data_IF_671113267522
#
_entry.id   IF_671113267522
#
_cell.length_a   1.000
_cell.length_b   1.000
_cell.length_c   1.000
_cell.angle_alpha   90.00
_cell.angle_beta   90.00
_cell.angle_gamma   90.00
#
_symmetry.space_group_name_H-M   'P 1'
#
loop_
_entity.id
_entity.type
_entity.pdbx_description
1 polymer ?
#
# COMPACT_ATOMS: atom_id res chain seq x y z
N UNK A 1 19.37 6.20 12.59
CA UNK A 1 18.22 6.14 11.57
C UNK A 1 16.83 6.67 11.88
N UNK A 2 16.14 7.28 10.93
CA UNK A 2 15.08 8.09 11.34
C UNK A 2 14.04 7.66 10.59
N UNK A 3 12.53 7.69 11.23
CA UNK A 3 11.18 6.70 10.73
C UNK A 3 10.51 7.78 11.06
N UNK A 4 9.61 7.89 9.84
CA UNK A 4 8.35 8.71 9.46
C UNK A 4 7.11 8.03 9.25
N UNK A 5 5.53 8.59 10.12
CA UNK A 5 4.84 7.74 9.40
C UNK A 5 4.10 8.73 8.49
N UNK A 6 4.06 8.43 7.31
CA UNK A 6 3.57 9.61 6.19
C UNK A 6 2.08 9.57 5.87
N UNK A 7 0.81 10.18 5.88
CA UNK A 7 -0.19 9.75 5.64
C UNK A 7 -0.87 10.85 4.71
N UNK A 8 -0.88 10.35 3.37
CA UNK A 8 -1.96 11.56 2.35
C UNK A 8 -3.29 11.55 2.65
N UNK A 9 -3.99 12.24 2.71
CA UNK A 9 -5.51 12.12 3.70
C UNK A 9 -6.27 13.20 2.77
N UNK A 10 -7.77 12.81 2.73
CA UNK A 10 -9.20 13.60 2.28
C UNK A 10 -9.32 14.10 3.21
N UNK A 11 -9.75 13.23 3.99
CA UNK A 11 -10.77 14.07 5.28
C UNK A 11 -9.61 13.83 6.80
N UNK A 12 -9.94 15.32 7.09
CA UNK A 12 -9.67 15.55 8.02
C UNK A 12 -9.61 14.85 9.75
N UNK A 13 -11.21 14.82 9.62
CA UNK A 13 -11.88 13.78 10.31
C UNK A 13 -10.91 12.27 10.65
N UNK A 14 -11.25 11.66 9.38
CA UNK A 14 -10.59 10.29 9.07
C UNK A 14 -9.30 10.09 9.73
N UNK A 15 -8.55 11.43 9.01
CA UNK A 15 -6.77 11.41 9.74
C UNK A 15 -6.77 11.13 10.99
N UNK A 16 -7.76 12.19 11.39
CA UNK A 16 -7.37 12.53 13.02
C UNK A 16 -7.81 11.50 13.85
N UNK A 17 -8.47 10.00 13.31
CA UNK A 17 -8.94 9.22 13.59
C UNK A 17 -7.59 8.06 13.91
N UNK A 18 -7.44 7.95 12.13
CA UNK A 18 -6.80 7.39 12.27
C UNK A 18 -5.25 6.84 12.87
N UNK A 19 -4.44 8.33 13.04
CA UNK A 19 -3.33 8.67 13.71
C UNK A 19 -3.69 8.27 15.07
N UNK A 20 -4.18 7.96 15.76
CA UNK A 20 -4.65 7.47 16.94
C UNK A 20 -4.21 6.13 17.01
N UNK A 21 -4.16 5.58 16.16
CA UNK A 21 -3.13 4.04 15.73
C UNK A 21 -1.59 3.72 15.60
N UNK A 22 -0.91 5.46 15.27
CA UNK A 22 0.46 4.94 14.97
C UNK A 22 1.11 6.32 16.40
N UNK A 23 0.09 6.79 17.32
CA UNK A 23 1.08 7.50 18.13
C UNK A 23 1.92 6.96 19.13
N UNK A 24 1.51 5.77 19.37
CA UNK A 24 2.15 4.71 20.10
C UNK A 24 3.63 4.18 19.99
N UNK A 25 3.53 4.96 18.79
CA UNK A 25 5.22 3.94 17.78
C UNK A 25 6.58 5.09 18.40
N UNK A 26 6.20 6.40 19.01
CA UNK A 26 7.27 7.25 18.92
C UNK A 26 8.19 7.64 18.09
N UNK A 27 7.65 7.33 16.61
CA UNK A 27 7.73 8.01 14.78
C UNK A 27 7.30 9.19 15.00
N UNK A 28 8.14 10.41 14.17
CA UNK A 28 6.95 11.61 13.50
C UNK A 28 6.13 11.29 12.67
N UNK A 29 5.10 11.69 12.69
CA UNK A 29 4.09 12.02 11.85
C UNK A 29 3.51 12.87 10.78
N UNK A 30 3.86 12.89 9.55
CA UNK A 30 3.55 13.80 8.34
C UNK A 30 2.35 13.52 7.92
N UNK A 31 0.99 14.08 8.37
CA UNK A 31 -0.29 14.20 7.12
C UNK A 31 0.23 15.32 6.45
N UNK A 32 -0.36 14.93 4.94
CA UNK A 32 -0.20 15.53 4.06
C UNK A 32 -1.70 15.74 3.10
N UNK A 33 -2.17 16.90 2.72
CA UNK A 33 -3.77 17.00 2.25
C UNK A 33 -3.66 16.90 0.90
N UNK A 34 -4.40 15.86 0.51
CA UNK A 34 -4.31 15.53 -0.76
C UNK A 34 -5.42 15.95 -1.70
N UNK A 35 -6.18 16.84 -1.42
CA UNK A 35 -7.46 18.11 -1.99
C UNK A 35 -6.48 18.41 -3.07
N UNK A 36 -7.33 18.68 -4.11
CA UNK A 36 -6.77 19.07 -5.38
C UNK A 36 -6.02 18.04 -6.03
N UNK A 37 -5.96 17.01 -6.10
CA UNK A 37 -5.47 15.44 -6.72
C UNK A 37 -4.21 15.67 -6.48
N UNK A 38 -3.48 16.13 -5.57
CA UNK A 38 -2.37 16.09 -5.05
C UNK A 38 -2.19 14.22 -4.12
N UNK A 39 -2.23 13.28 -5.00
CA UNK A 39 -2.28 12.04 -4.34
C UNK A 39 -1.80 10.84 -5.50
N UNK A 40 -1.42 9.87 -4.92
CA UNK A 40 -0.72 8.81 -6.37
C UNK A 40 0.11 9.17 -6.41
N UNK A 41 0.97 9.59 -7.73
CA UNK A 41 2.31 9.69 -8.06
C UNK A 41 2.63 10.77 -7.87
N UNK A 42 1.84 11.81 -8.17
CA UNK A 42 3.00 13.20 -7.71
C UNK A 42 2.72 13.54 -6.35
N UNK A 43 2.17 12.82 -5.41
CA UNK A 43 2.42 12.69 -4.02
C UNK A 43 3.85 11.98 -3.63
N UNK A 44 3.99 10.90 -4.20
CA UNK A 44 5.59 10.00 -4.29
C UNK A 44 6.60 10.95 -4.49
N UNK A 45 6.19 11.52 -5.77
CA UNK A 45 7.30 12.46 -6.01
C UNK A 45 7.39 13.68 -5.55
N UNK A 46 6.44 14.02 -4.62
CA UNK A 46 6.85 14.72 -3.42
C UNK A 46 7.51 14.39 -2.12
N UNK A 47 7.34 13.44 -1.53
CA UNK A 47 7.96 12.21 -0.80
C UNK A 47 9.70 12.53 -0.96
N UNK A 48 9.62 12.17 -2.66
CA UNK A 48 11.10 12.09 -3.01
C UNK A 48 12.22 13.33 -3.47
N UNK A 49 11.33 14.32 -3.66
CA UNK A 49 12.22 15.51 -3.69
C UNK A 49 11.89 16.64 -2.87
N UNK A 50 10.80 16.60 -2.01
CA UNK A 50 10.42 18.02 -0.93
C UNK A 50 11.50 17.85 0.54
N UNK A 51 12.00 18.79 0.55
CA UNK A 51 12.84 19.12 1.91
C UNK A 51 12.35 18.41 3.25
N UNK A 52 11.20 18.75 2.79
CA UNK A 52 10.35 17.89 4.34
C UNK A 52 11.11 16.34 4.85
N UNK A 53 10.82 15.32 3.75
CA UNK A 53 11.09 14.25 3.71
C UNK A 53 12.90 13.99 3.75
N UNK A 54 13.98 15.04 3.82
CA UNK A 54 15.38 15.09 3.76
C UNK A 54 15.99 14.08 4.83
N UNK A 55 15.63 14.12 5.62
CA UNK A 55 15.86 13.52 7.02
C UNK A 55 15.09 12.50 7.26
N UNK A 56 14.10 11.46 6.54
CA UNK A 56 13.40 10.36 6.65
C UNK A 56 14.38 9.52 6.06
N UNK A 57 15.20 8.75 6.59
CA UNK A 57 15.47 6.91 6.17
C UNK A 57 14.25 6.55 5.72
N UNK A 58 13.54 5.80 6.20
CA UNK A 58 12.44 4.91 6.02
C UNK A 58 11.09 6.12 6.69
N UNK A 59 10.29 5.54 5.15
CA UNK A 59 9.06 6.02 5.99
C UNK A 59 8.04 4.79 5.63
N UNK A 60 6.96 4.81 6.88
CA UNK A 60 5.48 3.99 6.52
C UNK A 60 4.71 5.29 6.02
N UNK A 61 4.06 4.58 4.72
CA UNK A 61 2.91 5.19 4.41
C UNK A 61 2.05 4.45 4.57
N UNK A 62 0.86 5.43 5.15
CA UNK A 62 -0.50 4.16 5.53
C UNK A 62 -1.64 5.88 5.00
N UNK A 63 -2.96 5.18 4.06
CA UNK A 63 -3.81 5.96 3.81
C UNK A 63 -4.49 6.35 5.34
N UNK A 64 -5.08 7.19 5.28
CA UNK A 64 -6.27 7.82 6.47
C UNK A 64 -7.20 6.65 6.58
N UNK A 65 -7.37 5.51 6.16
CA UNK A 65 -8.59 4.36 6.03
C UNK A 65 -7.93 3.05 6.44
N UNK A 66 -6.60 3.10 6.72
CA UNK A 66 -5.64 2.20 7.21
C UNK A 66 -5.09 2.14 8.90
N UNK A 67 -5.72 1.38 9.55
CA UNK A 67 -5.58 1.17 11.01
C UNK A 67 -4.70 0.55 11.00
N UNK A 68 -3.37 0.22 12.17
CA UNK A 68 -2.58 -0.16 12.30
C UNK A 68 -2.69 -0.95 13.93
N UNK A 69 -3.06 -1.78 13.78
CA UNK A 69 -3.61 -2.94 15.19
C UNK A 69 -3.12 -3.71 16.17
N UNK A 70 -2.05 -4.12 15.38
CA UNK A 70 -0.77 -4.71 16.01
C UNK A 70 0.74 -4.18 15.52
N UNK A 71 1.25 -3.52 16.73
CA UNK A 71 2.52 -2.62 16.62
C UNK A 71 3.77 -3.42 16.77
N UNK A 72 3.88 -4.60 17.53
CA UNK A 72 4.96 -5.71 17.62
C UNK A 72 5.10 -6.53 15.80
N UNK A 73 3.91 -6.88 15.00
CA UNK A 73 3.65 -7.12 13.88
C UNK A 73 4.54 -6.35 12.31
N UNK A 74 4.21 -4.81 12.75
CA UNK A 74 4.40 -3.97 11.92
C UNK A 74 6.53 -3.16 12.53
N UNK A 75 6.50 -3.44 13.83
CA UNK A 75 7.73 -3.34 13.80
C UNK A 75 9.08 -4.51 13.44
N UNK A 76 8.36 -5.67 14.28
CA UNK A 76 9.24 -7.20 13.28
C UNK A 76 9.33 -6.74 11.74
N UNK A 77 8.02 -6.21 10.73
CA UNK A 77 7.97 -6.04 9.42
C UNK A 77 9.27 -5.21 9.05
N UNK A 78 9.48 -4.22 9.88
CA UNK A 78 10.22 -2.94 9.71
C UNK A 78 11.66 -3.64 10.17
N UNK A 79 11.98 -4.14 10.76
CA UNK A 79 13.04 -4.70 11.15
C UNK A 79 13.62 -5.82 10.61
N UNK A 80 12.96 -6.67 9.76
CA UNK A 80 13.02 -8.07 8.34
C UNK A 80 13.49 -6.85 7.42
N UNK A 81 12.75 -5.93 7.09
CA UNK A 81 13.35 -5.11 5.63
C UNK A 81 14.56 -4.40 6.13
N UNK A 82 14.77 -3.85 7.17
CA UNK A 82 16.54 -2.86 7.25
C UNK A 82 17.24 -4.26 7.39
N UNK A 83 17.15 -5.34 8.10
CA UNK A 83 18.34 -6.70 8.37
C UNK A 83 18.43 -7.30 6.57
N UNK A 84 17.65 -7.87 5.52
CA UNK A 84 17.36 -8.15 4.21
C UNK A 84 17.51 -6.92 3.03
N UNK A 85 17.90 -6.14 3.57
CA UNK A 85 18.28 -4.61 2.64
C UNK A 85 17.03 -4.57 1.51
N UNK A 86 15.38 -4.62 1.97
CA UNK A 86 14.44 -4.36 1.35
C UNK A 86 13.89 -3.17 1.22
N UNK A 87 14.06 -2.63 0.00
CA UNK A 87 14.08 -1.19 -0.02
C UNK A 87 12.57 -0.82 -0.52
N UNK A 88 11.22 -1.58 -1.06
CA UNK A 88 9.90 -1.35 -0.60
C UNK A 88 9.05 -2.42 -0.21
N UNK A 89 8.07 -2.53 0.67
CA UNK A 89 7.00 -3.60 0.78
C UNK A 89 5.84 -3.27 0.62
N UNK A 90 4.37 -3.87 0.69
CA UNK A 90 3.45 -3.32 0.56
C UNK A 90 2.48 -4.79 0.00
N UNK A 91 0.93 -4.58 0.34
CA UNK A 91 0.24 -5.58 -0.71
C UNK A 91 0.26 -5.28 -1.85
N UNK A 92 0.50 -6.52 -3.07
CA UNK A 92 0.22 -6.31 -4.25
C UNK A 92 -1.06 -5.78 -5.24
N UNK A 93 -1.22 -5.33 -6.19
CA UNK A 93 -2.42 -4.73 -6.66
C UNK A 93 -3.34 -5.62 -7.62
N UNK A 94 -2.44 -6.44 -7.39
CA UNK A 94 -3.18 -8.37 -7.94
C UNK A 94 -3.15 -9.33 -7.59
N UNK A 95 -4.13 -9.95 -7.53
CA UNK A 95 -4.31 -11.59 -7.15
C UNK A 95 -3.84 -12.18 -5.54
N UNK A 96 -4.19 -11.06 -4.92
CA UNK A 96 -4.54 -11.24 -3.58
C UNK A 96 -5.66 -10.62 -2.40
N UNK A 97 -6.22 -9.83 -3.25
CA UNK A 97 -7.47 -9.12 -2.37
C UNK A 97 -8.31 -9.23 -3.69
N UNK A 98 -9.61 -9.73 -3.51
CA UNK A 98 -11.01 -10.09 -4.40
C UNK A 98 -11.30 -9.01 -5.06
N UNK A 99 -11.18 -7.72 -4.68
CA UNK A 99 -11.19 -6.96 -5.77
C UNK A 99 -10.79 -6.12 -6.46
N UNK A 100 -9.18 -6.30 -6.33
CA UNK A 100 -8.33 -6.11 -6.64
C UNK A 100 -7.44 -6.72 -7.95
N UNK A 101 -7.59 -6.70 -9.04
CA UNK A 101 -6.73 -7.82 -9.84
C UNK A 101 -6.24 -7.19 -11.31
N UNK A 102 -5.29 -5.77 -10.84
CA UNK A 102 -4.43 -5.00 -11.81
C UNK A 102 -3.25 -5.81 -11.70
N UNK A 103 -2.01 -5.09 -11.95
CA UNK A 103 -1.12 -5.53 -11.84
C UNK A 103 0.10 -5.92 -10.56
N UNK A 104 0.17 -7.01 -10.41
CA UNK A 104 0.64 -7.87 -8.89
C UNK A 104 2.21 -7.83 -8.77
N UNK A 105 3.01 -7.34 -9.79
CA UNK A 105 4.32 -6.51 -9.64
C UNK A 105 4.32 -5.10 -9.38
N UNK A 106 3.05 -4.45 -9.03
CA UNK A 106 2.62 -3.26 -8.16
C UNK A 106 2.24 -3.30 -7.05
N UNK A 107 2.80 -2.27 -5.78
CA UNK A 107 1.94 -2.02 -4.48
C UNK A 107 0.84 -1.55 -4.61
N UNK A 108 -0.29 -1.90 -3.85
CA UNK A 108 -1.30 -1.08 -3.73
C UNK A 108 -1.02 -0.24 -2.55
N UNK A 109 -1.40 1.48 -2.76
CA UNK A 109 -0.78 2.83 -2.39
C UNK A 109 -1.51 3.09 -0.78
N UNK A 110 -2.25 1.95 -0.12
CA UNK A 110 -2.57 2.29 0.78
C UNK A 110 -1.83 1.66 2.29
N UNK A 111 -0.88 1.08 2.16
CA UNK A 111 0.33 0.38 2.76
C UNK A 111 1.59 0.41 2.69
N UNK A 112 2.40 1.14 2.57
CA UNK A 112 3.95 0.70 2.13
C UNK A 112 4.83 1.04 3.77
N UNK A 113 5.79 0.18 3.37
CA UNK A 113 7.49 0.91 3.86
C UNK A 113 8.51 0.80 3.08
N UNK A 114 9.09 2.09 3.05
CA UNK A 114 9.77 2.44 1.80
C UNK A 114 10.69 2.80 2.71
N UNK A 115 12.64 2.82 2.40
CA UNK A 115 13.07 3.36 2.10
C UNK A 115 14.14 4.25 1.62
N UNK A 116 13.31 5.46 2.10
CA UNK A 116 12.81 6.72 1.29
C UNK A 116 14.27 7.21 1.13
N UNK A 117 15.22 7.55 2.36
CA UNK A 117 16.65 8.17 2.54
C UNK A 117 17.50 7.38 1.14
N UNK A 118 17.57 6.16 0.87
CA UNK A 118 18.28 5.76 -0.27
C UNK A 118 17.93 5.92 -1.62
N UNK A 119 16.83 5.93 -1.58
CA UNK A 119 15.70 6.12 -3.07
C UNK A 119 15.89 7.43 -3.49
N UNK A 120 15.99 8.61 -2.74
CA UNK A 120 15.96 9.79 -2.92
C UNK A 120 17.47 10.23 -3.66
N UNK A 121 18.41 9.80 -3.01
CA UNK A 121 19.65 9.62 -3.63
C UNK A 121 20.15 9.38 -5.38
N UNK A 122 19.16 8.43 -6.42
CA UNK A 122 19.28 8.48 -7.34
C UNK A 122 17.89 8.69 -8.29
N UNK A 123 16.97 9.01 -7.28
CA UNK A 123 15.68 9.28 -7.70
C UNK A 123 15.97 10.43 -9.36
N UNK A 124 14.95 10.25 -10.20
CA UNK A 124 14.58 11.11 -11.34
C UNK A 124 13.06 10.93 -11.77
N UNK A 125 12.59 12.22 -11.37
CA UNK A 125 11.34 12.41 -11.95
C UNK A 125 11.13 12.20 -13.37
N UNK A 126 11.63 12.40 -14.40
CA UNK A 126 11.43 12.21 -15.60
C UNK A 126 11.73 10.59 -15.92
N UNK A 127 12.72 10.13 -15.72
CA UNK A 127 13.32 8.73 -15.77
C UNK A 127 11.53 7.71 -15.27
N UNK A 128 11.05 7.89 -13.43
CA UNK A 128 10.56 7.48 -12.48
C UNK A 128 9.05 7.55 -13.40
N UNK A 129 8.91 9.03 -14.12
CA UNK A 129 7.66 8.99 -14.89
C UNK A 129 6.93 8.68 -16.13
N UNK A 130 8.15 8.15 -16.85
CA UNK A 130 8.29 7.06 -18.21
C UNK A 130 8.06 6.13 -18.20
N UNK A 131 8.15 5.89 -16.93
CA UNK A 131 8.23 4.25 -16.61
C UNK A 131 6.31 3.60 -16.88
N UNK A 132 6.68 2.62 -17.73
CA UNK A 132 5.78 1.35 -17.99
C UNK A 132 5.94 0.11 -17.91
N UNK A 133 5.24 -0.78 -17.59
CA UNK A 133 4.76 -1.88 -17.88
C UNK A 133 5.15 -2.38 -19.01
N UNK A 134 6.43 -3.30 -19.19
CA UNK A 134 6.86 -4.67 -20.03
C UNK A 134 7.13 -5.90 -19.52
N UNK A 135 6.91 -6.95 -20.35
CA UNK A 135 7.19 -8.43 -20.06
C UNK A 135 8.59 -8.54 -19.27
N UNK A 136 9.62 -7.88 -19.25
CA UNK A 136 11.48 -7.88 -18.23
C UNK A 136 10.63 -7.80 -17.45
N UNK A 137 9.72 -6.93 -16.95
CA UNK A 137 9.26 -7.15 -15.47
C UNK A 137 8.55 -8.29 -14.77
N UNK A 138 7.85 -9.47 -15.60
CA UNK A 138 7.13 -10.08 -15.15
C UNK A 138 7.94 -11.66 -14.00
N UNK A 139 9.18 -11.76 -13.94
CA UNK A 139 9.99 -12.36 -13.22
C UNK A 139 10.05 -11.61 -12.17
N UNK A 140 9.62 -10.40 -11.43
CA UNK A 140 9.43 -10.58 -10.25
C UNK A 140 8.14 -10.42 -9.91
N UNK A 141 7.38 -11.08 -10.52
CA UNK A 141 5.95 -11.46 -10.02
C UNK A 141 5.59 -12.58 -8.96
N UNK A 142 5.47 -12.25 -7.57
CA UNK A 142 5.57 -13.11 -6.42
C UNK A 142 4.77 -14.21 -6.58
N UNK A 143 5.86 -15.57 -6.56
CA UNK A 143 5.18 -16.82 -6.69
C UNK A 143 3.67 -17.60 -5.85
N UNK A 144 3.61 -16.77 -5.27
CA UNK A 144 2.14 -17.54 -4.12
C UNK A 144 1.39 -16.56 -4.97
N UNK A 145 1.66 -15.46 -5.56
CA UNK A 145 0.48 -14.91 -6.05
C UNK A 145 -0.15 -15.66 -7.76
N UNK A 146 0.89 -16.13 -8.32
CA UNK A 146 0.93 -16.87 -9.44
C UNK A 146 0.32 -18.28 -8.86
N UNK A 147 0.43 -18.85 -8.10
CA UNK A 147 -0.70 -20.19 -7.37
C UNK A 147 -1.91 -19.64 -7.23
N UNK A 148 -2.26 -18.80 -6.33
CA UNK A 148 -3.06 -18.16 -5.59
C UNK A 148 -4.54 -17.78 -6.78
N UNK A 149 -4.19 -17.75 -8.07
CA UNK A 149 -4.90 -16.11 -9.26
C UNK A 149 -6.10 -17.41 -10.10
N UNK A 150 -5.52 -18.71 -9.97
CA UNK A 150 -6.61 -19.65 -10.59
C UNK A 150 -7.86 -19.35 -10.07
N UNK A 151 -8.26 -19.40 -8.93
CA UNK A 151 -9.59 -18.67 -8.44
C UNK A 151 -10.13 -18.11 -8.54
N UNK A 152 -9.58 -16.64 -8.52
CA UNK A 152 -9.75 -15.02 -8.89
C UNK A 152 -10.47 -15.10 -11.02
N UNK A 153 -9.86 -15.70 -11.30
CA UNK A 153 -10.23 -15.37 -12.50
C UNK A 153 -11.90 -16.22 -13.16
N UNK A 154 -12.15 -17.38 -12.16
CA UNK A 154 -13.55 -17.70 -12.69
C UNK A 154 -14.39 -17.19 -11.92
N UNK A 155 -14.09 -16.10 -11.05
CA UNK A 155 -15.26 -15.61 -10.40
C UNK A 155 -14.89 -13.50 -11.42
N UNK A 156 -13.91 -13.45 -11.77
CA UNK A 156 -14.13 -11.96 -12.29
C UNK A 156 -13.77 -12.07 -14.24
N UNK A 157 -13.81 -13.20 -14.54
CA UNK A 157 -13.51 -13.95 -16.41
C UNK A 157 -14.79 -12.99 -17.05
N UNK A 158 -15.80 -13.07 -16.39
CA UNK A 158 -17.11 -12.16 -17.49
C UNK A 158 -17.02 -10.61 -17.40
N UNK A 159 -16.57 -9.96 -17.09
CA UNK A 159 -16.02 -8.87 -16.61
C UNK A 159 -14.96 -7.70 -17.74
N UNK A 160 -13.78 -8.63 -18.05
CA UNK A 160 -12.75 -8.46 -18.61
C UNK A 160 -12.75 -9.28 -19.27
N UNK A 161 -12.34 -8.35 -20.67
CA UNK A 161 -12.36 -9.73 -21.70
C UNK A 161 -11.51 -9.13 -22.86
N UNK A 162 -10.33 -7.78 -22.32
CA UNK A 162 -9.56 -8.09 -23.35
C UNK A 162 -8.13 -7.47 -22.55
N UNK A 163 -7.49 -8.82 -22.57
CA UNK A 163 -5.34 -7.65 -22.34
C UNK A 163 -4.88 -8.80 -21.07
N UNK A 164 -5.39 -9.92 -20.58
CA UNK A 164 -5.19 -11.10 -19.83
C UNK A 164 -3.80 -11.36 -20.15
N UNK A 165 -2.56 -11.94 -19.20
CA UNK A 165 -1.71 -12.98 -19.34
C UNK A 165 -1.98 -14.12 -19.26
N UNK A 166 -1.31 -15.19 -19.71
CA UNK A 166 -1.69 -16.40 -19.24
C UNK A 166 -1.74 -16.77 -17.71
N UNK A 167 -1.72 -15.48 -16.74
CA UNK A 167 -2.02 -15.79 -15.63
C UNK A 167 -3.42 -15.24 -15.06
N UNK A 168 -3.94 -14.01 -16.05
CA UNK A 168 -4.72 -13.84 -15.66
C UNK A 168 -5.32 -12.46 -15.16
N UNK A 169 -4.11 -12.10 -14.38
CA UNK A 169 -3.71 -11.07 -14.20
C UNK A 169 -3.64 -9.60 -15.48
N UNK A 170 -4.44 -8.23 -15.02
CA UNK A 170 -4.04 -7.16 -16.01
C UNK A 170 -2.72 -6.66 -15.58
N UNK A 171 -2.15 -7.01 -16.61
CA UNK A 171 -0.66 -6.12 -17.04
C UNK A 171 -1.10 -4.66 -17.24
N UNK A 172 -1.34 -3.95 -16.74
CA UNK A 172 -2.07 -2.35 -17.26
C UNK A 172 -0.90 -1.45 -16.15
N UNK A 173 -1.11 -0.29 -17.02
CA UNK A 173 -0.81 0.87 -16.21
C UNK A 173 -2.25 1.96 -15.43
N UNK A 174 -3.13 1.07 -15.18
CA UNK A 174 -3.99 1.61 -14.23
C UNK A 174 -3.61 2.66 -13.79
N UNK A 175 -2.98 2.30 -12.43
CA UNK A 175 -3.07 3.13 -11.20
C UNK A 175 -1.55 4.50 -11.70
N UNK A 176 -1.49 5.78 -11.54
CA UNK A 176 -0.54 6.17 -11.92
C UNK A 176 1.08 5.78 -10.96
N UNK A 177 0.67 5.57 -10.05
CA UNK A 177 1.40 5.26 -8.53
C UNK A 177 2.38 4.00 -9.42
N UNK A 178 2.14 2.79 -9.85
CA UNK A 178 2.81 1.91 -11.12
C UNK A 178 4.31 1.81 -11.20
N UNK A 179 4.29 3.36 -11.65
CA UNK A 179 5.78 3.85 -12.29
C UNK A 179 6.58 4.13 -11.39
N UNK A 180 6.32 4.37 -10.18
CA UNK A 180 7.48 3.99 -9.28
C UNK A 180 7.85 2.67 -8.72
N UNK A 181 6.79 1.79 -8.71
CA UNK A 181 7.45 0.35 -8.91
C UNK A 181 8.01 -0.28 -9.66
N UNK A 182 7.58 0.28 -10.90
CA UNK A 182 8.07 -0.28 -12.20
C UNK A 182 9.72 0.86 -12.04
N UNK A 183 9.88 1.64 -11.47
CA UNK A 183 10.98 2.47 -11.39
C UNK A 183 12.00 1.87 -10.79
N UNK A 184 11.63 0.87 -9.26
CA UNK A 184 12.03 0.52 -8.15
C UNK A 184 12.76 -1.04 -9.16
N UNK A 185 12.03 -1.60 -9.54
CA UNK A 185 12.40 -3.26 -9.76
C UNK A 185 13.61 -2.53 -11.00
N UNK A 186 13.24 -1.47 -12.03
CA UNK A 186 14.24 -1.42 -12.95
C UNK A 186 15.66 -0.66 -12.85
N UNK A 187 15.68 -0.19 -11.37
CA UNK A 187 16.78 0.08 -10.66
C UNK A 187 17.51 -0.82 -9.89
N UNK A 188 17.26 -2.20 -10.30
CA UNK A 188 17.26 -3.24 -8.95
C UNK A 188 17.27 -3.36 -7.37
N UNK A 189 16.20 -2.19 -7.14
CA UNK A 189 15.95 -2.15 -5.85
C UNK A 189 14.77 -3.96 -5.17
N UNK A 190 14.86 -3.97 -4.25
CA UNK A 190 14.46 -5.21 -3.59
C UNK A 190 12.96 -4.76 -3.31
N UNK A 191 12.13 -5.55 -3.91
CA UNK A 191 10.44 -5.45 -3.02
C UNK A 191 10.51 -6.71 -2.88
N UNK A 192 9.33 -6.73 -1.15
CA UNK A 192 8.49 -7.45 -0.40
C UNK A 192 7.12 -7.07 -1.05
N UNK A 193 6.24 -8.60 -1.29
CA UNK A 193 5.31 -8.63 -1.44
C UNK A 193 4.28 -9.13 -0.21
N UNK A 194 3.07 -8.39 0.13
CA UNK A 194 3.26 -8.69 1.23
C UNK A 194 1.73 -9.62 1.48
N UNK A 195 1.44 -10.50 2.05
CA UNK A 195 0.19 -11.30 2.30
C UNK A 195 -1.18 -10.51 2.68
N UNK A 196 -1.81 -10.62 2.12
CA UNK A 196 -3.86 -9.82 2.49
C UNK A 196 -4.62 -10.98 2.51
N UNK A 197 -5.71 -10.55 3.18
CA UNK A 197 -7.27 -10.59 2.69
C UNK A 197 -8.31 -10.68 2.64
N UNK A 198 -9.22 -10.96 2.31
CA UNK A 198 -11.16 -10.06 2.73
C UNK A 198 -10.77 -10.10 3.78
N UNK A 199 -11.42 -9.19 4.86
CA UNK A 199 -12.07 -9.48 5.79
C UNK A 199 -13.39 -10.19 6.01
N UNK A 200 -14.09 -11.63 6.95
CA UNK A 200 -14.68 -11.96 6.65
C UNK A 200 -16.43 -11.00 6.40
N UNK A 201 -16.30 -10.24 7.60
CA UNK A 201 -17.34 -9.18 8.22
C UNK A 201 -17.49 -8.09 7.37
N UNK A 202 -17.01 -7.66 6.18
CA UNK A 202 -16.55 -6.88 5.27
C UNK A 202 -15.88 -7.12 4.45
N UNK A 203 -16.53 -7.70 3.05
CA UNK A 203 -15.38 -7.62 1.52
C UNK A 203 -14.68 -6.55 1.46
N UNK A 204 -14.80 -5.30 1.87
CA UNK A 204 -14.50 -3.98 1.44
C UNK A 204 -13.26 -3.41 2.54
N UNK A 205 -12.97 -4.32 3.11
CA UNK A 205 -11.75 -4.21 4.38
C UNK A 205 -10.94 -5.44 4.05
N UNK A 206 -9.47 -4.64 3.72
CA UNK A 206 -8.36 -5.56 3.84
C UNK A 206 -7.60 -5.86 4.77
N UNK A 207 -7.60 -7.32 5.52
CA UNK A 207 -6.52 -7.52 6.44
C UNK A 207 -5.12 -7.84 5.55
N UNK A 208 -4.15 -7.03 6.25
CA UNK A 208 -2.57 -6.98 5.78
C UNK A 208 -1.79 -7.50 6.61
N UNK A 209 -1.00 -8.65 6.76
CA UNK A 209 -0.37 -10.04 6.73
C UNK A 209 1.88 -9.15 6.98
N UNK A 210 2.05 -9.29 7.87
CA UNK A 210 3.57 -9.24 7.55
C UNK A 210 4.30 -10.41 7.26
N UNK A 211 5.67 -10.24 7.34
CA UNK A 211 6.30 -11.67 6.82
C UNK A 211 6.65 -13.14 7.53
N UNK A 212 5.68 -12.77 8.64
CA UNK A 212 5.57 -14.22 9.26
C UNK A 212 4.04 -14.14 9.16
N UNK A 213 3.08 -13.76 8.56
CA UNK A 213 1.84 -14.37 8.15
C UNK A 213 1.05 -13.67 9.45
N UNK A 214 1.50 -12.70 10.44
CA UNK A 214 0.68 -12.25 10.94
C UNK A 214 0.25 -11.00 11.01
N UNK A 215 -1.35 -10.69 11.37
CA UNK A 215 -2.34 -9.65 10.80
C UNK A 215 -1.94 -8.63 11.56
N UNK A 216 -1.78 -7.22 10.85
CA UNK A 216 -1.28 -5.98 11.81
C UNK A 216 -1.58 -5.10 11.59
N UNK A 217 -2.72 -4.50 10.10
CA UNK A 217 -3.42 -3.89 9.40
C UNK A 217 -4.87 -3.97 8.88
N UNK A 218 -5.63 -2.82 9.26
CA UNK A 218 -6.75 -3.39 8.72
C UNK A 218 -7.50 -1.76 7.71
N UNK A 219 -7.14 -2.05 6.70
CA UNK A 219 -7.71 -0.79 5.42
C UNK A 219 -9.71 -1.16 5.11
N UNK A 220 -9.99 -0.28 5.05
CA UNK A 220 -11.38 -0.20 5.15
C UNK A 220 -11.65 0.52 3.68
N UNK A 221 -11.34 0.37 2.28
CA UNK A 221 -11.49 1.14 1.52
C UNK A 221 -12.58 1.91 1.25
N UNK A 222 -12.42 3.24 -0.20
CA UNK A 222 -13.39 4.38 0.04
C UNK A 222 -13.16 4.99 0.85
N UNK A 223 -12.13 5.90 1.44
CA UNK A 223 -12.47 6.46 2.66
C UNK A 223 -13.02 8.35 1.69
N UNK A 224 -12.82 7.96 0.61
CA UNK A 224 -13.39 9.57 -0.38
C UNK A 224 -14.77 9.96 0.17
N UNK A 225 -15.67 8.43 0.09
CA UNK A 225 -16.62 8.78 0.43
C UNK A 225 -17.21 8.60 1.98
N UNK A 226 -16.06 9.50 2.95
CA UNK A 226 -16.63 9.52 4.27
C UNK A 226 -17.51 10.15 4.39
N UNK A 227 -17.26 11.57 3.90
CA UNK A 227 -18.50 12.55 4.44
C UNK A 227 -19.87 12.38 3.39
N UNK A 228 -19.80 11.91 2.17
CA UNK A 228 -20.90 11.87 1.32
C UNK A 228 -21.55 10.64 1.14
N UNK A 229 -21.03 9.64 1.89
CA UNK A 229 -22.29 8.23 1.92
C UNK A 229 -22.21 7.49 3.24
N UNK A 230 -23.50 7.70 4.12
CA UNK A 230 -23.71 7.87 5.15
C UNK A 230 -23.71 6.30 5.39
N UNK A 231 -24.03 5.41 4.85
CA UNK A 231 -23.31 3.54 5.22
C UNK A 231 -22.15 3.69 4.88
N UNK A 232 -21.46 4.33 4.12
CA UNK A 232 -19.70 3.85 4.24
C UNK A 232 -19.42 4.36 5.26
N UNK A 233 -19.37 5.72 5.83
CA UNK A 233 -19.31 6.02 6.76
C UNK A 233 -19.78 5.46 8.34
N UNK A 234 -20.64 4.95 7.96
CA UNK A 234 -21.54 3.65 8.93
C UNK A 234 -20.29 2.14 8.72
N UNK A 235 -20.42 1.89 7.76
CA UNK A 235 -19.45 0.71 7.36
C UNK A 235 -17.49 0.37 8.09
N UNK A 236 -17.29 2.12 8.13
CA UNK A 236 -15.79 2.40 8.42
C UNK A 236 -15.89 2.19 9.82
N UNK A 237 -16.65 3.57 10.00
CA UNK A 237 -17.22 3.15 11.99
C UNK A 237 -16.68 1.93 12.55
N UNK A 238 -17.28 1.11 12.06
CA UNK A 238 -17.61 -0.54 12.50
C UNK A 238 -16.52 -1.14 12.48
N UNK A 239 -15.51 -0.50 11.52
CA UNK A 239 -13.81 -1.26 11.90
C UNK A 239 -13.34 -0.62 12.13
N UNK A 240 -13.05 1.05 12.38
CA UNK A 240 -12.77 1.47 13.28
C UNK A 240 -13.07 0.86 14.95
N UNK A 241 -13.94 0.60 15.19
CA UNK A 241 -14.41 0.01 16.84
C UNK A 241 -13.40 -1.17 16.99
N UNK A 242 -14.09 -2.13 16.06
CA UNK A 242 -13.33 -3.17 15.84
C UNK A 242 -11.91 -3.39 15.65
N UNK A 243 -11.52 -2.36 15.10
CA UNK A 243 -9.73 -2.15 15.70
C UNK A 243 -9.32 -2.07 16.96
N UNK A 244 -9.80 -1.05 17.37
CA UNK A 244 -10.04 -0.19 18.25
C UNK A 244 -9.55 -1.56 19.92
N UNK A 245 -10.83 -2.83 19.47
CA UNK A 245 -10.92 -4.05 20.44
C UNK A 245 -9.70 -4.69 20.39
N UNK A 246 -9.12 -4.67 19.16
CA UNK A 246 -8.02 -5.30 18.96
C UNK A 246 -6.37 -5.00 19.30
N UNK A 247 -6.60 -3.40 19.07
CA UNK A 247 -5.12 -2.86 18.70
C UNK A 247 -4.56 -3.13 20.28
N UNK A 248 -4.78 -3.59 21.57
CA UNK A 248 -4.54 -3.44 23.02
C UNK A 248 -4.12 -4.95 23.42
N UNK A 249 -4.36 -6.10 22.56
CA UNK A 249 -4.02 -7.26 22.56
C UNK A 249 -3.00 -7.69 22.27
#
# INVERSE_FOLDING_TARGET
MKIKFITNYLSDELYSISKEFYKDFGFEMIGVNGKNRFYGFPFFNYMMTDKLFADCDWAIYVDEDCFITNKNALLDLLNYQINNDIHCSGVPDGGVISHRFHNPISIIAFFMIIKIGELRKTYNYNNANSMKYDHDLDKFIPHHIINSNRSYHEKFSRTIAKGYSPYGIIYDNFEPTYKLFFWLLRNGYKMQYLNAYDYSDDDLTTVVKNHNDVDFAYHTWFARNWNDTPSQNKRIRKIIDYCNTIKNK
#
